data_IF_019543962990
#
_entry.id   IF_019543962990
#
_cell.length_a   1.000
_cell.length_b   1.000
_cell.length_c   1.000
_cell.angle_alpha   90.00
_cell.angle_beta   90.00
_cell.angle_gamma   90.00
#
_symmetry.space_group_name_H-M   'P 1'
#
loop_
_entity.id
_entity.type
_entity.pdbx_description
1 polymer ?
#
# COMPACT_ATOMS: atom_id res chain seq x y z
N UNK A 1 9.93 -20.84 -5.53
CA UNK A 1 9.07 -19.42 -5.57
C UNK A 1 10.59 -18.70 -5.43
N UNK A 2 10.79 -17.34 -5.78
CA UNK A 2 11.58 -16.46 -5.32
C UNK A 2 11.03 -15.14 -4.66
N UNK A 3 11.61 -14.34 -3.97
CA UNK A 3 11.20 -12.82 -3.83
C UNK A 3 11.50 -12.05 -5.20
N UNK A 4 10.33 -10.88 -5.64
CA UNK A 4 10.63 -11.20 -7.22
C UNK A 4 10.18 -11.21 -8.52
N UNK A 5 9.62 -12.67 -8.28
CA UNK A 5 9.19 -13.28 -9.36
C UNK A 5 7.62 -12.77 -9.21
N UNK A 6 7.60 -12.49 -10.69
CA UNK A 6 5.75 -12.39 -11.07
C UNK A 6 5.14 -13.35 -10.86
N UNK A 7 3.86 -13.26 -9.68
CA UNK A 7 2.80 -14.27 -9.52
C UNK A 7 1.07 -13.62 -9.40
N UNK A 8 0.74 -14.41 -10.08
CA UNK A 8 -1.02 -13.62 -9.99
C UNK A 8 -0.77 -12.28 -10.74
N UNK A 9 0.14 -11.94 -11.21
CA UNK A 9 -0.09 -10.36 -12.06
C UNK A 9 0.77 -9.36 -10.90
N UNK A 10 1.26 -9.91 -10.27
CA UNK A 10 2.53 -8.70 -8.99
C UNK A 10 3.40 -9.61 -8.84
N UNK A 11 4.32 -8.55 -8.21
CA UNK A 11 5.67 -9.11 -8.00
C UNK A 11 5.78 -9.75 -6.34
N UNK A 12 5.66 -10.74 -5.96
CA UNK A 12 6.08 -11.44 -4.93
C UNK A 12 7.02 -10.53 -3.89
N UNK A 13 5.89 -10.03 -2.84
CA UNK A 13 6.62 -8.87 -1.97
C UNK A 13 7.08 -9.44 -0.88
N UNK A 14 6.22 -10.72 -0.22
CA UNK A 14 6.25 -12.10 1.08
C UNK A 14 6.26 -13.24 0.25
N UNK A 15 6.93 -14.33 1.46
CA UNK A 15 6.83 -15.49 1.27
C UNK A 15 6.90 -15.77 2.78
N UNK A 16 5.83 -16.31 3.40
CA UNK A 16 5.85 -16.88 4.63
C UNK A 16 5.87 -18.23 4.86
N UNK A 17 7.56 -18.80 5.13
CA UNK A 17 7.71 -20.23 4.84
C UNK A 17 7.43 -20.80 6.47
N UNK A 18 7.13 -20.11 7.48
CA UNK A 18 7.33 -20.48 8.94
C UNK A 18 5.98 -21.84 9.23
N UNK A 19 4.90 -22.26 8.12
CA UNK A 19 4.11 -22.73 9.02
C UNK A 19 4.57 -24.31 8.49
N UNK A 20 4.29 -25.39 9.49
CA UNK A 20 4.78 -26.79 8.94
C UNK A 20 4.65 -27.47 7.85
N UNK A 21 5.54 -27.71 6.79
CA UNK A 21 5.48 -28.52 5.83
C UNK A 21 4.21 -29.25 4.66
N UNK A 22 3.05 -28.42 5.15
CA UNK A 22 1.86 -28.79 4.13
C UNK A 22 1.00 -27.30 4.21
N UNK A 23 1.48 -26.08 4.21
CA UNK A 23 0.73 -25.47 4.22
C UNK A 23 1.63 -23.96 2.99
N UNK A 24 0.80 -23.85 2.23
CA UNK A 24 1.35 -22.63 1.02
C UNK A 24 1.70 -21.48 2.34
N UNK A 25 2.98 -21.08 1.53
CA UNK A 25 3.33 -20.10 1.56
C UNK A 25 2.69 -18.73 1.10
N UNK A 26 2.32 -18.11 2.50
CA UNK A 26 1.13 -16.67 2.25
C UNK A 26 2.60 -15.48 2.14
N UNK A 27 1.88 -14.29 1.27
CA UNK A 27 2.46 -13.44 0.29
C UNK A 27 1.73 -12.15 0.47
N UNK A 28 2.11 -11.06 0.21
CA UNK A 28 1.88 -9.95 -0.63
C UNK A 28 2.24 -10.01 -1.73
N UNK A 29 1.68 -9.36 -2.86
CA UNK A 29 1.86 -8.73 -4.09
C UNK A 29 1.84 -7.29 -4.32
N UNK A 30 2.73 -6.19 -4.76
CA UNK A 30 2.17 -5.10 -5.47
C UNK A 30 2.10 -5.22 -6.70
N UNK A 31 1.11 -4.55 -7.44
CA UNK A 31 1.17 -4.02 -8.54
C UNK A 31 2.33 -4.08 -9.44
N UNK A 32 2.18 -4.30 -10.35
CA UNK A 32 3.37 -4.35 -11.97
C UNK A 32 3.94 -3.13 -12.04
N UNK A 33 2.62 -1.95 -12.08
CA UNK A 33 2.90 -0.62 -12.54
C UNK A 33 1.52 -0.05 -11.90
N UNK A 34 1.90 1.37 -11.42
CA UNK A 34 1.21 2.27 -10.40
C UNK A 34 -0.33 1.92 -10.87
N UNK A 35 -1.10 2.03 -10.42
CA UNK A 35 -2.84 1.72 -10.68
C UNK A 35 -3.27 2.99 -11.70
N UNK A 36 -2.45 4.24 -11.22
CA UNK A 36 -2.60 5.18 -12.26
C UNK A 36 -1.44 6.17 -12.50
N UNK A 37 -1.17 6.82 -13.96
CA UNK A 37 -0.09 7.43 -14.09
C UNK A 37 -0.83 9.09 -13.66
N UNK A 38 -1.92 8.87 -12.59
CA UNK A 38 -2.22 10.28 -12.39
C UNK A 38 -2.26 10.51 -10.57
N UNK A 39 -1.87 11.42 -9.94
CA UNK A 39 -2.03 11.47 -8.94
C UNK A 39 -3.40 11.26 -8.53
N UNK A 40 -3.62 10.40 -7.19
CA UNK A 40 -5.22 10.51 -6.36
C UNK A 40 -4.97 11.34 -5.12
N UNK A 41 -6.47 11.56 -4.89
CA UNK A 41 -6.57 12.41 -3.18
C UNK A 41 -6.40 10.80 -2.74
N UNK A 42 -6.25 11.09 -1.39
CA UNK A 42 -6.79 10.26 -0.52
C UNK A 42 -7.92 9.96 -0.14
N UNK A 43 -8.56 11.40 -0.06
CA UNK A 43 -10.27 11.47 0.19
C UNK A 43 -10.50 12.84 0.11
N UNK A 44 -11.34 13.18 -0.85
CA UNK A 44 -12.06 14.21 -1.00
C UNK A 44 -12.89 14.83 0.03
N UNK A 45 -12.83 13.97 1.15
CA UNK A 45 -13.63 14.59 2.13
C UNK A 45 -12.33 14.59 3.58
N UNK A 46 -12.89 15.68 4.55
CA UNK A 46 -12.51 15.52 5.82
C UNK A 46 -12.92 15.16 7.00
N UNK A 47 -12.87 13.60 6.92
CA UNK A 47 -13.60 13.07 7.84
C UNK A 47 -12.52 12.26 8.18
N UNK A 48 -12.69 11.30 9.60
CA UNK A 48 -12.22 10.50 10.34
C UNK A 48 -12.94 8.96 9.68
N UNK A 49 -12.07 8.11 9.43
CA UNK A 49 -12.59 6.93 9.15
C UNK A 49 -12.18 5.67 9.63
N UNK A 50 -11.50 6.04 10.64
CA UNK A 50 -10.86 4.81 12.00
C UNK A 50 -9.72 4.22 11.25
N UNK A 51 -9.38 4.43 10.35
CA UNK A 51 -8.11 3.58 9.35
C UNK A 51 -6.67 3.95 9.95
N UNK A 52 -6.44 3.48 10.83
CA UNK A 52 -5.34 3.50 12.22
C UNK A 52 -4.76 2.73 11.74
N UNK A 53 -5.01 1.31 11.38
CA UNK A 53 -3.77 0.34 11.74
C UNK A 53 -2.54 0.49 10.91
N UNK A 54 -1.29 0.53 11.10
CA UNK A 54 -0.20 0.26 10.61
C UNK A 54 0.37 -0.68 10.03
N UNK A 55 -0.49 -1.75 10.07
CA UNK A 55 0.31 -3.08 9.41
C UNK A 55 -0.65 -3.76 8.78
N UNK A 56 -2.01 -3.61 8.88
CA UNK A 56 -3.28 -3.68 8.33
C UNK A 56 -4.15 -3.18 7.33
N UNK A 57 -3.77 -2.91 5.97
CA UNK A 57 -4.10 -2.13 4.77
C UNK A 57 -5.32 -2.04 4.47
N UNK A 58 -5.41 -4.01 4.40
CA UNK A 58 -6.77 -4.45 4.27
C UNK A 58 -8.26 -4.26 5.29
N UNK A 59 -7.54 -4.34 6.49
CA UNK A 59 -8.51 -3.71 7.32
C UNK A 59 -8.85 -2.31 7.13
N UNK A 60 -8.60 -1.21 7.10
CA UNK A 60 -8.06 0.20 6.73
C UNK A 60 -8.69 0.40 5.81
N UNK A 61 -8.28 0.02 4.24
CA UNK A 61 -9.29 0.44 3.24
C UNK A 61 -10.72 0.03 3.08
N UNK A 62 -10.99 -1.20 4.05
CA UNK A 62 -12.76 -1.45 4.30
C UNK A 62 -13.32 -0.35 5.01
N UNK A 63 -12.44 -0.23 6.30
CA UNK A 63 -13.17 1.22 7.31
C UNK A 63 -12.94 2.35 6.44
N UNK A 64 -11.92 2.97 5.44
CA UNK A 64 -12.57 3.89 4.33
C UNK A 64 -13.49 3.99 3.71
N UNK A 65 -13.85 2.81 3.00
CA UNK A 65 -14.94 2.55 1.88
C UNK A 65 -16.17 2.69 2.55
N UNK A 66 -16.03 2.18 3.74
CA UNK A 66 -17.08 2.14 5.15
C UNK A 66 -17.74 3.49 4.84
N UNK A 67 -17.05 4.69 4.84
CA UNK A 67 -17.37 5.59 5.60
C UNK A 67 -17.43 6.60 4.23
N UNK A 68 -16.80 6.22 3.36
CA UNK A 68 -16.89 7.26 2.26
C UNK A 68 -17.68 6.86 1.35
N UNK A 69 -18.15 5.75 1.26
CA UNK A 69 -18.73 4.79 0.17
C UNK A 69 -17.95 4.83 -1.00
N UNK A 70 -18.27 3.34 -1.54
CA UNK A 70 -17.57 2.65 -3.09
C UNK A 70 -17.34 3.49 -3.73
N UNK A 71 -18.96 4.83 -3.63
CA UNK A 71 -18.38 5.43 -5.17
C UNK A 71 -17.38 6.70 -4.85
N UNK A 72 -16.56 6.99 -4.27
CA UNK A 72 -16.14 7.86 -3.74
C UNK A 72 -14.78 7.77 -4.34
N UNK A 73 -14.58 8.59 -5.58
CA UNK A 73 -13.30 8.86 -5.96
C UNK A 73 -12.34 8.78 -4.78
N UNK A 74 -11.52 7.96 -3.79
CA UNK A 74 -10.85 7.84 -2.90
C UNK A 74 -9.54 6.75 -3.21
N UNK A 75 -8.40 7.03 -2.69
CA UNK A 75 -7.56 6.21 -3.50
C UNK A 75 -7.59 4.67 -2.32
N UNK A 76 -8.52 4.24 -1.25
CA UNK A 76 -8.99 3.67 -1.20
C UNK A 76 -9.84 2.55 -2.06
N UNK A 77 -10.57 3.45 -3.03
CA UNK A 77 -11.65 2.76 -3.24
C UNK A 77 -10.64 2.34 -4.93
N UNK A 78 -10.11 3.41 -5.17
CA UNK A 78 -9.38 2.72 -6.28
C UNK A 78 -8.58 1.78 -6.44
N UNK A 79 -7.67 1.67 -5.23
CA UNK A 79 -7.68 0.12 -5.02
C UNK A 79 -8.28 -1.21 -4.66
N UNK A 80 -9.31 -0.86 -4.12
CA UNK A 80 -10.47 -1.95 -4.37
C UNK A 80 -11.12 -2.07 -5.49
N UNK A 81 -10.97 -1.18 -6.60
CA UNK A 81 -11.35 -1.78 -7.98
C UNK A 81 -10.32 -2.30 -8.83
N UNK A 82 -9.12 -1.82 -8.45
CA UNK A 82 -7.97 -2.96 -9.56
C UNK A 82 -8.27 -4.25 -9.92
N UNK A 83 -8.60 -4.71 -11.09
CA UNK A 83 -8.32 -6.26 -11.15
C UNK A 83 -6.83 -5.99 -12.50
N UNK A 84 -5.85 -7.27 -11.74
CA UNK A 84 -4.99 -7.64 -12.41
C UNK A 84 -4.94 -8.52 -12.65
N UNK A 85 -4.89 -9.38 -13.66
CA UNK A 85 -5.13 -10.28 -13.77
C UNK A 85 -6.13 -11.04 -13.21
N UNK A 86 -6.31 -12.37 -12.42
CA UNK A 86 -7.44 -13.42 -11.76
C UNK A 86 -7.36 -12.44 -10.56
N UNK A 87 -6.83 -11.41 -10.13
CA UNK A 87 -6.28 -10.86 -8.51
C UNK A 87 -7.67 -9.83 -8.55
N UNK A 88 -9.02 -9.78 -7.83
CA UNK A 88 -10.04 -8.82 -7.66
C UNK A 88 -9.83 -8.18 -5.87
N UNK A 89 -8.76 -8.58 -5.35
CA UNK A 89 -9.10 -7.94 -4.03
C UNK A 89 -7.40 -7.44 -3.68
N UNK A 90 -7.11 -6.68 -4.43
CA UNK A 90 -6.40 -5.40 -3.71
C UNK A 90 -6.74 -4.44 -2.99
N UNK A 91 -5.94 -3.82 -2.12
CA UNK A 91 -6.15 -2.78 -1.24
C UNK A 91 -5.13 -1.63 -1.52
N UNK A 92 -5.15 -0.78 -0.39
CA UNK A 92 -4.09 0.73 -0.41
C UNK A 92 -3.52 -0.01 1.09
N UNK A 93 -2.43 0.02 0.86
CA UNK A 93 -1.45 -1.01 1.68
C UNK A 93 -1.57 0.49 3.22
N UNK A 94 -1.57 -0.55 4.29
CA UNK A 94 -0.70 0.47 5.27
C UNK A 94 0.46 0.98 5.72
N UNK A 95 0.79 1.97 6.29
CA UNK A 95 2.21 2.28 6.14
C UNK A 95 3.30 1.26 6.60
N UNK A 96 3.33 0.55 7.27
CA UNK A 96 4.49 -0.70 7.66
C UNK A 96 4.37 -1.76 6.66
N UNK A 97 3.37 -1.51 5.66
CA UNK A 97 3.21 -2.08 4.65
C UNK A 97 4.05 -1.76 3.62
N UNK A 98 3.78 -0.15 3.08
CA UNK A 98 4.64 -0.08 1.95
C UNK A 98 6.63 0.43 2.47
N UNK A 99 6.41 0.75 3.91
CA UNK A 99 7.73 0.37 4.03
C UNK A 99 8.58 -0.49 4.34
N UNK A 100 7.67 -1.66 4.82
CA UNK A 100 8.60 -2.96 4.84
C UNK A 100 8.41 -3.53 6.24
N UNK A 101 7.71 -2.43 7.29
CA UNK A 101 7.46 -3.20 8.49
C UNK A 101 8.63 -3.87 9.51
N UNK A 102 8.89 -4.41 10.79
CA UNK A 102 10.06 -5.07 11.31
C UNK A 102 10.11 -6.60 10.73
N UNK A 103 9.65 -7.18 9.92
CA UNK A 103 9.52 -8.37 9.25
C UNK A 103 11.25 -8.66 8.60
N UNK A 104 11.58 -9.93 9.20
CA UNK A 104 13.01 -10.13 9.04
C UNK A 104 13.37 -10.46 7.61
N UNK A 105 12.48 -10.52 6.44
CA UNK A 105 13.17 -10.52 5.29
C UNK A 105 12.95 -9.90 4.64
N UNK A 106 12.95 -8.71 5.02
CA UNK A 106 13.03 -6.90 4.36
C UNK A 106 14.54 -6.42 4.15
N UNK A 107 14.94 -6.85 4.68
CA UNK A 107 16.61 -6.57 4.35
C UNK A 107 17.41 -6.80 3.19
N UNK A 108 16.79 -8.02 2.45
CA UNK A 108 16.78 -9.00 1.28
C UNK A 108 16.26 -8.26 -0.07
N UNK A 109 15.11 -7.27 0.27
CA UNK A 109 14.40 -7.22 -1.01
C UNK A 109 14.95 -5.55 -1.16
N UNK A 110 15.94 -4.62 -1.39
CA UNK A 110 16.09 -3.49 -1.84
C UNK A 110 15.30 -2.87 -2.19
N UNK A 111 15.00 -1.80 -1.31
CA UNK A 111 13.93 -0.50 -1.68
C UNK A 111 12.95 -1.13 -2.33
N UNK A 112 11.96 -1.80 -2.06
CA UNK A 112 10.57 -2.56 -2.46
C UNK A 112 11.00 -3.46 -3.64
N UNK A 113 9.78 -3.61 -3.78
CA UNK A 113 8.99 -4.11 -5.69
C UNK A 113 9.14 -2.72 -6.17
N UNK A 114 9.38 -1.31 -5.82
CA UNK A 114 9.33 -0.42 -6.58
C UNK A 114 10.35 -0.32 -7.95
N UNK A 115 9.80 -0.18 -8.63
CA UNK A 115 10.55 -0.18 -10.31
C UNK A 115 11.44 0.91 -9.83
N UNK A 116 12.46 1.30 -10.76
CA UNK A 116 13.72 1.79 -10.61
C UNK A 116 12.94 3.39 -11.34
N UNK A 117 11.24 3.61 -11.81
CA UNK A 117 11.19 4.78 -12.09
C UNK A 117 10.34 5.45 -10.99
N UNK A 118 10.72 4.91 -10.02
CA UNK A 118 9.66 5.46 -8.69
C UNK A 118 10.49 6.28 -7.80
N UNK A 119 11.98 6.98 -8.03
CA UNK A 119 12.49 7.35 -7.72
C UNK A 119 11.73 9.14 -7.15
N UNK A 120 12.30 9.86 -6.26
CA UNK A 120 11.57 10.80 -6.10
C UNK A 120 9.98 11.02 -5.62
N UNK A 121 9.51 9.82 -5.55
CA UNK A 121 8.00 9.55 -5.85
C UNK A 121 7.43 9.28 -4.31
N UNK A 122 6.42 10.44 -3.84
CA UNK A 122 5.21 10.04 -3.13
C UNK A 122 3.91 8.98 -2.75
N UNK A 123 3.41 8.31 -1.91
CA UNK A 123 2.85 7.45 -1.83
C UNK A 123 1.83 7.23 -1.00
N UNK A 124 0.68 6.87 -1.19
CA UNK A 124 -0.64 7.39 0.16
C UNK A 124 -0.20 5.90 0.91
N UNK A 125 -0.53 6.04 1.99
CA UNK A 125 -0.89 4.75 2.85
C UNK A 125 -2.16 4.85 3.35
N UNK A 126 -2.79 3.54 3.40
CA UNK A 126 -4.36 3.76 4.40
C UNK A 126 -4.24 4.11 5.24
N UNK A 127 -3.23 4.60 6.24
CA UNK A 127 -3.25 4.63 7.81
C UNK A 127 -3.21 6.37 7.98
N UNK A 128 -4.47 6.50 8.68
CA UNK A 128 -5.02 7.72 8.98
C UNK A 128 -3.66 8.33 10.01
N UNK A 129 -3.17 9.66 10.16
CA UNK A 129 -2.62 10.40 11.02
C UNK A 129 -3.48 10.55 12.11
N UNK A 130 -2.93 9.55 13.39
CA UNK A 130 -2.95 9.68 14.99
C UNK A 130 -3.11 11.62 15.39
N UNK A 131 -2.19 12.21 14.97
CA UNK A 131 -2.17 13.72 15.12
C UNK A 131 -3.52 13.88 15.20
N UNK A 132 -4.00 13.59 13.74
CA UNK A 132 -4.80 14.76 13.02
C UNK A 132 -5.81 13.70 11.88
N UNK A 133 -6.55 12.92 12.32
CA UNK A 133 -7.68 12.08 11.53
C UNK A 133 -8.42 12.52 10.67
N UNK A 134 -8.87 14.02 10.96
CA UNK A 134 -9.90 14.41 10.11
C UNK A 134 -9.14 15.37 8.75
N UNK A 135 -7.53 15.16 8.85
CA UNK A 135 -7.33 15.90 7.38
C UNK A 135 -6.10 15.38 7.33
N UNK A 136 -5.13 14.63 7.84
CA UNK A 136 -4.05 13.85 7.48
C UNK A 136 -4.04 12.61 7.71
N UNK A 137 -2.94 11.96 6.54
CA UNK A 137 -2.46 10.45 6.54
C UNK A 137 -1.57 10.43 6.35
N UNK A 138 -0.77 9.52 6.47
CA UNK A 138 0.55 8.86 7.03
C UNK A 138 0.88 8.50 5.48
N UNK A 139 1.67 9.11 4.57
CA UNK A 139 2.67 8.05 3.43
C UNK A 139 3.86 8.31 3.39
N UNK A 140 4.38 7.90 2.30
CA UNK A 140 6.20 6.79 2.19
C UNK A 140 6.57 8.09 0.99
N UNK A 141 7.46 8.48 1.03
CA UNK A 141 8.56 9.20 0.65
C UNK A 141 9.47 7.94 0.14
N UNK A 142 9.65 7.80 -1.38
CA UNK A 142 10.89 7.24 -2.34
C UNK A 142 12.19 8.25 -2.42
N UNK A 143 13.03 8.04 -1.90
CA UNK A 143 14.43 8.86 -2.68
C UNK A 143 15.56 7.51 -3.43
N UNK A 144 16.00 8.62 -4.28
CA UNK A 144 16.79 8.03 -5.40
C UNK A 144 18.23 7.15 -4.79
N UNK A 145 19.13 7.69 -3.58
CA UNK A 145 20.16 6.78 -3.20
C UNK A 145 20.43 7.28 -1.55
N UNK A 146 20.62 6.28 -0.87
CA UNK A 146 20.07 4.89 -1.39
C UNK A 146 18.69 5.08 -1.59
N UNK A 147 18.30 3.70 -2.59
CA UNK A 147 17.10 4.10 -2.76
C UNK A 147 16.30 3.44 -1.17
N UNK A 148 15.61 4.29 -0.53
CA UNK A 148 14.80 4.05 0.72
C UNK A 148 13.47 4.74 1.11
N UNK A 149 12.68 3.67 1.23
CA UNK A 149 11.42 4.20 1.45
C UNK A 149 11.00 5.00 2.85
N UNK A 150 10.95 6.33 3.15
CA UNK A 150 11.13 6.96 4.65
C UNK A 150 9.46 7.41 5.10
N UNK A 151 8.85 6.75 5.72
CA UNK A 151 7.57 7.32 6.21
C UNK A 151 7.35 8.64 6.55
N UNK A 152 6.53 9.47 6.21
CA UNK A 152 6.33 10.45 6.46
C UNK A 152 4.98 10.93 6.77
N UNK A 153 4.27 11.54 7.86
CA UNK A 153 3.45 11.62 8.79
C UNK A 153 2.30 13.24 7.91
N UNK A 154 1.45 12.97 7.96
CA UNK A 154 0.86 14.60 7.88
C UNK A 154 0.69 14.95 6.71
N UNK A 155 0.64 14.06 5.78
CA UNK A 155 -0.33 14.75 4.30
C UNK A 155 -1.57 14.88 3.96
N UNK A 156 -1.65 15.97 3.24
CA UNK A 156 -3.50 16.45 3.95
C UNK A 156 -4.38 15.64 2.67
N UNK A 157 -5.13 15.05 3.29
CA UNK A 157 -6.17 14.00 2.71
C UNK A 157 -6.60 14.83 0.96
N UNK A 158 -6.38 15.72 0.64
CA UNK A 158 -6.59 16.41 -0.58
C UNK A 158 -5.80 16.62 -1.86
N UNK A 159 -4.41 16.17 -0.97
CA UNK A 159 -2.98 16.25 -1.78
C UNK A 159 -2.87 14.87 -3.13
N UNK A 160 -2.12 15.40 -3.83
CA UNK A 160 -2.67 14.35 -4.94
C UNK A 160 -1.41 13.86 -4.78
N UNK A 161 -1.01 12.48 -4.31
CA UNK A 161 0.31 11.43 -4.22
C UNK A 161 -0.19 10.59 -5.63
N UNK A 162 0.91 9.80 -5.41
CA UNK A 162 1.15 8.22 -6.13
C UNK A 162 0.16 7.54 -5.80
N UNK A 163 -0.10 6.37 -6.09
CA UNK A 163 -1.04 5.00 -5.25
C UNK A 163 -0.53 3.84 -5.78
N UNK A 164 0.13 2.71 -4.90
CA UNK A 164 0.54 1.53 -4.99
C UNK A 164 -0.48 0.67 -4.56
N UNK A 165 -1.32 -0.56 -4.96
CA UNK A 165 -2.05 -1.28 -4.60
C UNK A 165 -1.25 -2.79 -3.77
N UNK A 166 -2.00 -3.29 -3.25
CA UNK A 166 -1.41 -4.73 -2.74
C UNK A 166 -2.63 -5.76 -2.07
N UNK A 167 -2.27 -6.77 -2.73
CA UNK A 167 -2.70 -8.09 -2.21
C UNK A 167 -2.32 -9.11 -1.90
N UNK A 168 -3.18 -9.60 -0.63
CA UNK A 168 -2.56 -10.75 -0.09
C UNK A 168 -2.93 -12.28 -0.21
N UNK A 169 -2.06 -13.08 -0.40
CA UNK A 169 -2.48 -14.74 -1.18
C UNK A 169 -1.84 -15.31 0.12
#
# INVERSE_FOLDING_TARGET
MGYGSVYQGGYVYSIDDTPAAAASAGGVVFEMTNATSSPAVWSAALTTTNASSTTNGQSNTTAIINVLGSTAASAAETCAQVTDGDVTSWYLPAIQELVGGTQSAFPTLGAVGLLTDTENAEFWSSTEDAANTIQEVDGVLVLSSPATATETDGYFKGSSLSLRCAHAF
#
